data_IF_886253660547
#
_entry.id   IF_886253660547
#
_cell.length_a   1.000
_cell.length_b   1.000
_cell.length_c   1.000
_cell.angle_alpha   90.00
_cell.angle_beta   90.00
_cell.angle_gamma   90.00
#
_symmetry.space_group_name_H-M   'P 1'
#
loop_
_entity.id
_entity.type
_entity.pdbx_description
1 polymer ?
#
# COMPACT_ATOMS: atom_id res chain seq x y z
N UNK A 1 -11.04 -17.35 -28.45
CA UNK A 1 -12.51 -17.53 -28.33
C UNK A 1 -13.21 -16.98 -27.17
N UNK A 2 -13.24 -15.80 -26.95
CA UNK A 2 -14.06 -14.87 -26.20
C UNK A 2 -14.44 -13.06 -27.54
N UNK A 3 -14.30 -13.70 -28.40
CA UNK A 3 -15.27 -12.07 -29.74
C UNK A 3 -17.05 -12.97 -29.25
N UNK A 4 -17.30 -11.81 -28.76
CA UNK A 4 -18.94 -12.02 -28.80
C UNK A 4 -19.64 -11.32 -27.79
N UNK A 5 -19.63 -10.48 -27.16
CA UNK A 5 -20.25 -9.90 -26.41
C UNK A 5 -20.67 -7.85 -26.56
N UNK A 6 -21.61 -7.56 -27.66
CA UNK A 6 -21.42 -5.93 -28.01
C UNK A 6 -21.55 -5.59 -26.86
N UNK A 7 -20.53 -4.74 -27.31
CA UNK A 7 -20.18 -3.05 -26.23
C UNK A 7 -21.69 -2.04 -25.74
N UNK A 8 -22.40 -2.09 -26.64
CA UNK A 8 -23.85 -1.54 -26.46
C UNK A 8 -25.18 -2.21 -26.19
N UNK A 9 -24.90 -3.62 -25.39
CA UNK A 9 -25.53 -4.19 -24.30
C UNK A 9 -25.57 -3.97 -22.79
N UNK A 10 -24.12 -3.25 -22.59
CA UNK A 10 -23.79 -2.81 -21.03
C UNK A 10 -24.04 -0.91 -20.80
N UNK A 11 -24.13 -0.67 -22.09
CA UNK A 11 -24.25 0.93 -22.23
C UNK A 11 -26.26 1.04 -21.27
N UNK A 12 -26.69 0.52 -21.18
CA UNK A 12 -27.91 0.94 -20.52
C UNK A 12 -28.11 0.97 -19.16
N UNK A 13 -27.18 0.08 -18.37
CA UNK A 13 -27.36 0.14 -16.97
C UNK A 13 -26.50 0.91 -15.54
N UNK A 14 -25.46 1.33 -16.63
CA UNK A 14 -24.51 2.75 -16.14
C UNK A 14 -25.01 4.31 -16.13
N UNK A 15 -25.54 4.74 -16.92
CA UNK A 15 -26.28 5.72 -16.70
C UNK A 15 -28.04 5.72 -15.79
N UNK A 16 -28.45 4.73 -15.71
CA UNK A 16 -29.75 4.66 -14.65
C UNK A 16 -29.01 4.20 -13.54
N UNK A 17 -27.76 4.00 -13.53
CA UNK A 17 -27.57 4.02 -12.18
C UNK A 17 -26.95 5.20 -11.36
N UNK A 18 -26.06 5.85 -12.39
CA UNK A 18 -25.62 7.30 -12.29
C UNK A 18 -27.30 7.85 -12.20
N UNK A 19 -28.13 7.95 -12.70
CA UNK A 19 -29.26 8.68 -12.39
C UNK A 19 -30.14 8.56 -11.02
N UNK A 20 -29.76 7.10 -10.93
CA UNK A 20 -30.71 6.89 -9.00
C UNK A 20 -29.79 6.63 -8.39
N UNK A 21 -28.39 7.00 -8.61
CA UNK A 21 -27.26 8.07 -7.51
C UNK A 21 -27.42 9.20 -7.26
N UNK A 22 -27.51 10.22 -8.64
CA UNK A 22 -27.96 11.63 -8.35
C UNK A 22 -29.30 11.54 -7.54
N UNK A 23 -30.51 11.05 -7.87
CA UNK A 23 -31.55 11.27 -7.48
C UNK A 23 -31.40 11.17 -5.94
N UNK A 24 -30.89 9.98 -5.35
CA UNK A 24 -30.62 9.88 -3.80
C UNK A 24 -29.70 10.85 -2.95
N UNK A 25 -28.56 11.14 -3.98
CA UNK A 25 -27.84 12.61 -3.08
C UNK A 25 -28.97 13.34 -3.13
N UNK A 26 -29.78 14.20 -4.16
CA UNK A 26 -30.41 14.90 -3.78
C UNK A 26 -31.54 14.84 -2.56
N UNK A 27 -31.88 13.59 -2.77
CA UNK A 27 -32.97 13.73 -1.75
C UNK A 27 -32.11 13.34 -0.30
N UNK A 28 -31.00 13.52 -0.39
CA UNK A 28 -30.24 13.43 1.06
C UNK A 28 -29.30 14.84 1.09
N UNK A 29 -29.23 15.47 0.49
CA UNK A 29 -28.96 17.00 0.26
C UNK A 29 -30.09 17.81 0.70
N UNK A 30 -31.24 17.46 0.21
CA UNK A 30 -32.88 17.59 0.96
C UNK A 30 -32.42 17.74 2.49
N UNK A 31 -32.87 16.46 2.69
CA UNK A 31 -32.94 16.46 4.71
C UNK A 31 -31.50 16.84 5.30
N UNK A 32 -30.61 17.09 4.54
CA UNK A 32 -29.47 17.74 5.15
C UNK A 32 -29.70 18.91 5.29
N UNK A 33 -30.15 19.64 4.57
CA UNK A 33 -30.58 20.93 4.87
C UNK A 33 -31.51 20.98 5.76
N UNK A 34 -32.62 20.56 5.80
CA UNK A 34 -33.68 20.65 6.70
C UNK A 34 -32.70 20.33 8.41
N UNK A 35 -32.02 19.56 8.08
CA UNK A 35 -31.09 19.25 9.36
C UNK A 35 -30.28 20.52 9.84
N UNK A 36 -30.00 21.11 9.32
CA UNK A 36 -28.90 22.24 9.57
C UNK A 36 -29.19 23.44 10.51
N UNK A 37 -30.41 23.47 10.25
CA UNK A 37 -31.00 24.53 11.47
C UNK A 37 -31.33 23.92 12.80
N UNK A 38 -31.43 22.71 12.83
CA UNK A 38 -32.52 22.14 13.78
C UNK A 38 -31.05 21.26 15.24
N UNK A 39 -29.94 21.83 14.23
CA UNK A 39 -28.56 21.49 15.22
C UNK A 39 -28.14 22.34 16.15
N UNK A 40 -28.05 21.51 17.81
CA UNK A 40 -27.19 22.50 18.87
C UNK A 40 -25.85 22.25 18.50
N UNK A 41 -25.34 23.52 19.19
CA UNK A 41 -23.88 23.55 19.72
C UNK A 41 -23.27 22.11 19.74
N UNK A 42 -23.52 21.64 20.77
CA UNK A 42 -22.95 20.30 21.06
C UNK A 42 -22.89 18.99 19.98
N UNK A 43 -24.13 18.68 19.29
CA UNK A 43 -24.21 18.47 18.06
C UNK A 43 -23.10 18.47 17.22
N UNK A 44 -22.91 19.93 16.63
CA UNK A 44 -22.30 20.95 15.83
C UNK A 44 -20.72 20.21 16.48
N UNK A 45 -20.08 20.09 17.78
CA UNK A 45 -19.25 19.58 18.12
C UNK A 45 -18.88 18.78 17.78
N UNK A 46 -19.03 17.69 18.42
CA UNK A 46 -19.30 16.53 17.87
C UNK A 46 -19.37 15.88 16.54
N UNK A 47 -20.15 16.56 15.36
CA UNK A 47 -19.92 16.36 13.87
C UNK A 47 -18.53 16.93 13.51
N UNK A 48 -17.93 18.17 13.88
CA UNK A 48 -17.17 18.84 13.76
C UNK A 48 -15.29 18.03 14.15
N UNK A 49 -15.52 18.06 15.38
CA UNK A 49 -14.41 17.48 15.85
C UNK A 49 -14.13 15.83 15.41
N UNK A 50 -15.40 14.93 16.05
CA UNK A 50 -15.61 13.83 16.20
C UNK A 50 -15.33 12.94 14.52
N UNK A 51 -16.42 13.44 14.21
CA UNK A 51 -17.05 12.73 13.08
C UNK A 51 -16.32 13.23 11.76
N UNK A 52 -15.63 14.38 11.62
CA UNK A 52 -15.11 15.08 10.76
C UNK A 52 -13.10 15.18 10.62
N UNK A 53 -12.73 15.79 12.05
CA UNK A 53 -11.36 16.25 12.38
C UNK A 53 -11.12 14.82 13.12
N UNK A 54 -11.18 13.74 13.75
CA UNK A 54 -10.87 12.79 14.07
C UNK A 54 -10.98 11.91 13.43
N UNK A 55 -11.95 11.41 12.11
CA UNK A 55 -12.07 10.27 11.36
C UNK A 55 -10.79 10.77 10.37
N UNK A 56 -10.76 12.19 9.73
CA UNK A 56 -9.52 12.31 8.66
C UNK A 56 -8.28 12.10 9.50
N UNK A 57 -8.05 12.61 10.91
CA UNK A 57 -6.68 12.38 11.14
C UNK A 57 -6.11 10.63 11.03
N UNK A 58 -7.21 10.13 12.06
CA UNK A 58 -7.28 8.78 12.10
C UNK A 58 -7.16 7.73 10.30
N UNK A 59 -7.54 8.17 9.27
CA UNK A 59 -7.02 7.77 8.34
C UNK A 59 -5.90 8.31 7.92
N UNK A 60 -5.41 9.59 7.90
CA UNK A 60 -3.78 10.09 7.34
C UNK A 60 -3.27 8.78 8.61
N UNK A 61 -3.63 8.72 9.56
CA UNK A 61 -2.42 7.69 10.93
C UNK A 61 -2.40 6.59 9.71
N UNK A 62 -3.39 6.09 9.61
CA UNK A 62 -3.35 4.30 9.21
C UNK A 62 -2.56 4.51 7.55
N UNK A 63 -2.82 5.24 7.08
CA UNK A 63 -2.36 5.65 5.76
C UNK A 63 -0.91 6.15 5.52
N UNK A 64 -0.23 6.79 6.62
CA UNK A 64 0.93 7.15 6.92
C UNK A 64 1.83 5.61 7.82
N UNK A 65 1.04 4.69 8.89
CA UNK A 65 1.40 3.45 9.22
C UNK A 65 1.80 2.56 7.89
N UNK A 66 0.59 2.69 6.96
CA UNK A 66 0.42 1.70 6.24
C UNK A 66 2.02 1.88 5.45
N UNK A 67 2.55 3.06 4.89
CA UNK A 67 3.27 3.66 3.82
C UNK A 67 4.48 3.20 4.31
N UNK A 68 4.76 3.70 5.51
CA UNK A 68 6.03 3.13 6.42
C UNK A 68 6.19 2.12 6.64
N UNK A 69 4.96 1.13 6.63
CA UNK A 69 5.37 -0.74 6.69
C UNK A 69 5.87 -0.92 5.39
N UNK A 70 5.28 -0.20 4.48
CA UNK A 70 5.25 -0.78 2.89
C UNK A 70 7.02 -0.64 2.85
N UNK A 71 7.25 0.82 2.98
CA UNK A 71 8.30 1.11 2.83
C UNK A 71 9.71 0.24 3.63
N UNK A 72 9.63 0.29 4.65
CA UNK A 72 10.67 -0.81 5.42
C UNK A 72 10.59 -2.21 4.52
N UNK A 73 9.55 -2.65 4.28
CA UNK A 73 9.11 -4.17 3.30
C UNK A 73 10.17 -4.25 2.51
N UNK A 74 10.26 -2.88 1.28
CA UNK A 74 10.75 -2.84 0.44
C UNK A 74 11.94 -2.56 0.47
N UNK A 75 12.78 -2.21 1.75
CA UNK A 75 13.81 -2.07 1.83
C UNK A 75 14.77 -3.05 2.28
N UNK A 76 13.62 -3.84 3.14
CA UNK A 76 14.49 -5.22 3.80
C UNK A 76 14.49 -6.24 2.17
N UNK A 77 13.49 -5.78 1.41
CA UNK A 77 13.66 -6.82 0.14
C UNK A 77 15.01 -6.70 -0.66
N UNK A 78 15.19 -5.54 -0.62
CA UNK A 78 16.22 -4.82 -1.36
C UNK A 78 17.00 -4.91 -1.06
N UNK A 79 17.24 -5.23 0.70
CA UNK A 79 18.89 -5.65 1.37
C UNK A 79 18.70 -6.90 0.97
N UNK A 80 17.66 -7.89 1.27
CA UNK A 80 17.69 -9.50 1.07
C UNK A 80 18.55 -9.82 -0.57
N UNK A 81 18.21 -9.13 -1.51
CA UNK A 81 18.18 -9.42 -3.31
C UNK A 81 19.72 -8.66 -3.06
N UNK A 82 20.03 -7.38 -2.56
CA UNK A 82 21.48 -7.05 -2.66
C UNK A 82 22.65 -8.10 -2.23
N UNK A 83 22.37 -8.56 -1.23
CA UNK A 83 23.44 -9.08 -0.45
C UNK A 83 23.68 -10.98 -0.66
N UNK A 84 22.21 -11.47 -1.39
CA UNK A 84 22.54 -12.69 -1.71
C UNK A 84 23.70 -12.83 -3.05
N UNK A 85 23.75 -12.17 -3.75
CA UNK A 85 25.09 -12.68 -4.81
C UNK A 85 26.50 -11.68 -4.45
N UNK A 86 26.57 -11.39 -3.68
CA UNK A 86 27.87 -10.41 -3.21
C UNK A 86 28.51 -11.57 -2.41
N UNK A 87 27.58 -12.16 -1.45
CA UNK A 87 28.36 -13.15 -0.33
C UNK A 87 28.48 -14.17 -0.43
N UNK A 88 28.23 -14.70 -1.58
CA UNK A 88 28.24 -15.47 -2.14
C UNK A 88 29.20 -15.71 -3.05
N UNK A 89 29.58 -14.30 -3.71
CA UNK A 89 30.87 -14.40 -4.60
C UNK A 89 32.13 -14.39 -3.81
N UNK A 90 32.20 -13.63 -2.28
CA UNK A 90 33.08 -13.52 -1.32
C UNK A 90 33.47 -14.68 -0.49
N UNK A 91 32.48 -15.73 -0.17
CA UNK A 91 32.50 -16.98 -0.23
C UNK A 91 33.60 -17.92 -1.04
N UNK A 92 33.44 -17.67 -2.35
CA UNK A 92 34.45 -18.41 -3.42
C UNK A 92 35.29 -18.03 -3.58
N UNK A 93 35.60 -16.61 -3.63
CA UNK A 93 36.86 -15.70 -3.20
C UNK A 93 37.91 -16.61 -2.19
N UNK A 94 37.40 -16.58 -0.82
CA UNK A 94 37.99 -16.86 0.00
C UNK A 94 38.02 -18.58 0.07
N UNK A 95 37.10 -19.06 -0.18
CA UNK A 95 38.06 -20.68 -0.63
C UNK A 95 38.97 -20.96 -1.81
N UNK A 96 38.72 -20.19 -2.81
CA UNK A 96 40.49 -20.22 -4.04
C UNK A 96 41.35 -19.74 -3.35
N UNK A 97 41.45 -18.58 -2.57
CA UNK A 97 42.67 -18.13 -1.17
C UNK A 97 42.89 -18.68 -0.27
N UNK A 98 41.72 -19.84 0.09
CA UNK A 98 42.42 -20.79 1.12
C UNK A 98 42.96 -21.73 0.83
N UNK A 99 41.96 -22.62 -0.71
CA UNK A 99 43.49 -23.12 -1.19
C UNK A 99 44.77 -23.37 -1.87
N UNK A 100 45.17 -21.74 -2.32
CA UNK A 100 46.34 -20.83 -2.57
C UNK A 100 46.87 -21.35 -1.36
N UNK A 101 46.57 -20.90 -0.66
CA UNK A 101 47.28 -20.95 1.03
C UNK A 101 48.02 -22.23 1.60
N UNK A 102 47.26 -23.07 1.22
CA UNK A 102 46.95 -24.70 1.87
C UNK A 102 48.22 -25.08 0.77
N UNK A 103 47.92 -24.59 -0.37
CA UNK A 103 48.88 -25.33 -1.21
C UNK A 103 50.60 -24.94 -1.23
N UNK A 104 51.00 -23.41 -0.45
CA UNK A 104 51.38 -22.84 0.08
C UNK A 104 52.56 -23.34 0.92
N UNK A 105 51.44 -23.31 2.00
CA UNK A 105 52.18 -24.03 3.52
C UNK A 105 52.50 -25.28 3.22
N UNK A 106 51.63 -26.17 2.02
CA UNK A 106 52.39 -27.85 2.36
C UNK A 106 53.63 -27.89 1.09
N UNK A 107 53.61 -26.98 0.35
CA UNK A 107 55.46 -26.46 0.10
C UNK A 107 56.10 -26.40 0.54
N UNK A 108 55.84 -25.55 1.68
CA UNK A 108 56.76 -24.80 3.11
C UNK A 108 56.67 -25.85 4.00
N UNK A 109 56.35 -27.16 3.71
CA UNK A 109 56.38 -28.10 4.80
C UNK A 109 55.49 -28.39 5.76
N UNK A 110 54.95 -26.98 6.01
CA UNK A 110 53.78 -27.37 6.98
C UNK A 110 52.23 -28.13 6.59
N UNK A 111 52.02 -29.05 7.02
CA UNK A 111 51.01 -29.83 7.34
C UNK A 111 49.78 -29.94 8.18
#
# INVERSE_FOLDING_TARGET
MWKIADSSTFQPFFPLLKHALKAAESVLDAKVYEKYPTLNEDEIKTLVVNDKWLATLEGAFHGEMNRISQALTQCIKQLAERYETPVSLHVQNVVDLEAKVNQHLAKMGFS
#
